data_IF_048336256708
#
_entry.id   IF_048336256708
#
_cell.length_a   1.000
_cell.length_b   1.000
_cell.length_c   1.000
_cell.angle_alpha   90.00
_cell.angle_beta   90.00
_cell.angle_gamma   90.00
#
_symmetry.space_group_name_H-M   'P 1'
#
loop_
_entity.id
_entity.type
_entity.pdbx_description
1 polymer ?
#
# COMPACT_ATOMS: atom_id res chain seq x y z
N UNK A 1 -10.49 -11.21 17.22
CA UNK A 1 -10.04 -10.50 16.79
C UNK A 1 -10.75 -10.78 15.55
N UNK A 2 -10.92 -9.93 14.52
CA UNK A 2 -12.11 -9.89 13.61
C UNK A 2 -11.62 -9.76 12.18
N UNK A 3 -11.66 -10.24 11.13
CA UNK A 3 -11.48 -9.92 10.24
C UNK A 3 -12.45 -9.09 9.56
N UNK A 4 -11.54 -7.62 9.15
CA UNK A 4 -12.88 -6.74 8.83
C UNK A 4 -12.90 -6.44 7.24
N UNK A 5 -14.01 -5.98 7.06
CA UNK A 5 -13.75 -5.08 5.53
C UNK A 5 -12.30 -3.85 5.33
N UNK A 6 -11.33 -3.29 6.40
CA UNK A 6 -10.27 -2.79 6.00
C UNK A 6 -9.27 -3.30 6.03
N UNK A 7 -9.14 -4.43 6.32
CA UNK A 7 -7.99 -5.77 6.40
C UNK A 7 -7.78 -6.37 4.50
N UNK A 8 -9.05 -5.67 4.05
CA UNK A 8 -8.56 -6.37 2.61
C UNK A 8 -7.72 -4.93 1.94
N UNK A 9 -6.94 -5.56 1.29
CA UNK A 9 -5.72 -4.77 0.49
C UNK A 9 -5.96 -5.35 -1.49
N UNK A 10 -6.10 -4.47 -1.93
CA UNK A 10 -5.76 -3.94 -3.35
C UNK A 10 -4.42 -4.06 -3.59
N UNK A 11 -4.11 -5.76 -4.23
CA UNK A 11 -2.52 -5.83 -4.53
C UNK A 11 -1.95 -5.56 -5.97
N UNK A 12 -1.52 -4.35 -6.56
CA UNK A 12 -1.01 -4.16 -8.08
C UNK A 12 0.47 -4.52 -8.10
N UNK A 13 1.04 -4.88 -9.55
CA UNK A 13 2.34 -5.02 -9.93
C UNK A 13 2.40 -3.28 -10.32
N UNK A 14 3.59 -2.87 -10.17
CA UNK A 14 4.20 -1.31 -10.49
C UNK A 14 5.67 -1.81 -11.49
N UNK A 15 5.52 -0.99 -12.24
CA UNK A 15 6.72 -1.31 -13.27
C UNK A 15 7.29 -2.67 -13.47
N UNK A 16 6.90 -3.98 -13.68
CA UNK A 16 6.99 -5.13 -13.32
C UNK A 16 7.75 -5.34 -12.20
N UNK A 17 8.23 -4.88 -11.39
CA UNK A 17 9.26 -5.10 -10.34
C UNK A 17 8.89 -5.81 -8.67
N UNK A 18 7.52 -4.20 -8.52
CA UNK A 18 6.85 -4.53 -7.03
C UNK A 18 5.72 -4.63 -6.84
N UNK A 19 5.68 -4.69 -5.83
CA UNK A 19 3.94 -4.82 -5.25
C UNK A 19 3.70 -3.79 -4.62
N UNK A 20 2.37 -3.33 -4.79
CA UNK A 20 1.78 -2.55 -4.36
C UNK A 20 0.58 -2.79 -3.45
N UNK A 21 0.40 -2.49 -2.55
CA UNK A 21 -1.07 -2.76 -1.63
C UNK A 21 -1.95 -1.55 -1.22
N UNK A 22 -2.84 -1.43 -1.90
CA UNK A 22 -3.95 -0.04 -1.61
C UNK A 22 -4.79 -0.75 -0.52
N UNK A 23 -5.87 0.84 0.11
CA UNK A 23 -7.00 -0.12 0.83
C UNK A 23 -8.21 -0.30 -0.55
N UNK A 24 -9.10 -0.68 -0.20
CA UNK A 24 -10.14 -1.06 -1.37
C UNK A 24 -11.29 -0.14 -0.46
N UNK A 25 -11.29 0.69 0.57
CA UNK A 25 -11.83 2.03 1.00
C UNK A 25 -11.48 3.18 0.95
N UNK A 26 -10.38 3.61 1.19
CA UNK A 26 -9.99 4.69 1.92
C UNK A 26 -8.81 5.04 0.42
N UNK A 27 -9.63 6.07 0.20
CA UNK A 27 -8.88 7.17 -1.45
C UNK A 27 -8.88 8.48 -0.65
N UNK A 28 -8.39 9.59 -1.27
CA UNK A 28 -8.71 10.77 -1.34
C UNK A 28 -9.82 11.17 -2.18
N UNK A 29 -10.46 11.97 -1.43
CA UNK A 29 -11.88 12.07 -1.51
C UNK A 29 -11.71 13.26 -3.17
N UNK A 30 -11.09 14.18 -3.40
CA UNK A 30 -10.88 14.89 -4.73
C UNK A 30 -10.41 14.35 -5.76
N UNK A 31 -9.08 13.87 -5.63
CA UNK A 31 -8.60 12.73 -6.53
C UNK A 31 -8.48 11.31 -7.08
N UNK A 32 -9.31 10.98 -6.45
CA UNK A 32 -9.63 9.20 -6.51
C UNK A 32 -8.51 8.68 -6.14
N UNK A 33 -7.30 9.14 -5.55
CA UNK A 33 -6.04 8.96 -5.14
C UNK A 33 -6.34 7.61 -3.98
N UNK A 34 -5.73 6.80 -4.29
CA UNK A 34 -5.83 5.31 -3.53
C UNK A 34 -4.61 5.56 -2.16
N UNK A 35 -4.98 5.02 -1.08
CA UNK A 35 -3.92 5.10 0.32
C UNK A 35 -3.47 3.99 0.11
N UNK A 36 -2.28 3.59 0.46
CA UNK A 36 -1.24 2.98 0.14
C UNK A 36 -0.59 2.05 1.77
N UNK A 37 -0.44 0.99 1.46
CA UNK A 37 0.88 0.64 2.38
C UNK A 37 1.91 1.19 2.39
N UNK A 38 2.94 1.64 3.20
CA UNK A 38 4.21 2.18 2.54
C UNK A 38 4.97 2.30 4.37
N UNK A 39 6.12 2.60 4.23
CA UNK A 39 7.05 2.56 5.26
C UNK A 39 8.05 3.26 4.72
N UNK A 40 8.72 4.27 5.91
CA UNK A 40 9.78 5.39 5.34
C UNK A 40 11.05 5.28 5.32
N UNK A 41 12.45 5.32 5.07
CA UNK A 41 13.39 5.09 4.83
C UNK A 41 14.24 4.23 6.51
N UNK A 42 13.43 4.90 7.44
CA UNK A 42 13.77 4.47 8.69
C UNK A 42 12.87 3.51 9.34
N UNK A 43 12.59 2.56 8.07
CA UNK A 43 11.72 1.22 8.57
C UNK A 43 9.85 1.66 9.23
N UNK A 44 9.67 3.05 9.33
CA UNK A 44 8.34 2.90 10.28
C UNK A 44 7.55 3.21 9.02
N UNK A 45 6.25 3.03 9.73
CA UNK A 45 4.63 3.01 9.44
C UNK A 45 4.60 4.87 8.56
N UNK A 46 4.03 4.94 7.83
CA UNK A 46 3.57 5.72 6.99
C UNK A 46 1.88 5.73 6.87
N UNK A 47 1.40 6.95 7.59
CA UNK A 47 -0.28 7.50 6.84
C UNK A 47 -0.45 7.41 5.52
N UNK A 48 -1.24 6.34 5.07
CA UNK A 48 -1.68 5.84 3.90
C UNK A 48 -1.72 6.79 2.82
N UNK A 49 -2.19 7.90 3.27
CA UNK A 49 -2.49 8.94 2.47
C UNK A 49 -1.53 9.96 1.73
N UNK A 50 -0.29 10.27 2.70
CA UNK A 50 1.50 10.10 2.11
C UNK A 50 1.78 9.09 1.36
N UNK A 51 1.51 8.30 1.63
CA UNK A 51 2.02 7.22 0.68
C UNK A 51 1.58 7.33 -0.74
N UNK A 52 2.84 7.56 -1.80
CA UNK A 52 2.18 7.13 -3.34
C UNK A 52 2.40 6.00 -3.95
N UNK A 53 1.57 5.84 -4.53
CA UNK A 53 2.11 4.30 -5.98
C UNK A 53 3.60 4.73 -6.47
N UNK A 54 3.54 5.90 -7.08
CA UNK A 54 5.18 5.55 -7.10
C UNK A 54 6.29 6.38 -6.62
N UNK A 55 6.29 5.97 -5.37
CA UNK A 55 7.30 6.47 -4.24
C UNK A 55 7.84 5.05 -3.72
N UNK A 56 9.07 5.01 -3.65
CA UNK A 56 9.84 3.55 -2.87
C UNK A 56 9.41 3.08 -1.51
N UNK A 57 8.61 4.03 -0.68
CA UNK A 57 7.59 3.64 0.36
C UNK A 57 6.49 3.09 -0.01
N UNK A 58 6.14 3.01 -1.23
CA UNK A 58 5.35 1.58 -1.26
C UNK A 58 5.43 0.30 -1.95
N UNK A 59 6.58 0.69 -2.53
CA UNK A 59 7.37 -0.82 -3.30
C UNK A 59 7.73 -2.03 -1.95
N UNK A 60 7.33 -2.70 -2.35
CA UNK A 60 7.64 -4.06 -2.10
C UNK A 60 7.61 -5.30 -2.47
N UNK A 61 9.02 -6.15 -2.01
CA UNK A 61 8.97 -7.59 -2.77
C UNK A 61 8.63 -8.68 -2.12
N UNK A 62 7.31 -9.37 -2.26
CA UNK A 62 7.11 -10.49 -1.37
C UNK A 62 8.11 -11.45 -1.47
N UNK A 63 8.75 -11.65 -0.18
CA UNK A 63 9.84 -13.25 -0.13
C UNK A 63 8.48 -14.48 0.45
N UNK A 64 8.34 -15.43 -0.46
CA UNK A 64 7.63 -16.42 -0.06
C UNK A 64 8.42 -17.34 0.88
N UNK A 65 7.75 -17.61 2.20
CA UNK A 65 8.58 -18.37 2.79
C UNK A 65 7.40 -19.93 2.50
N UNK A 66 8.09 -20.98 2.66
CA UNK A 66 7.15 -22.49 2.51
C UNK A 66 7.63 -22.90 3.78
#
# INVERSE_FOLDING_TARGET
EHFTPECKFKECVFENYYVTYSSILYRQTQSGRAWYIGINRDGQVMKGNRVKKTKGAAHFLPKLIE
#
